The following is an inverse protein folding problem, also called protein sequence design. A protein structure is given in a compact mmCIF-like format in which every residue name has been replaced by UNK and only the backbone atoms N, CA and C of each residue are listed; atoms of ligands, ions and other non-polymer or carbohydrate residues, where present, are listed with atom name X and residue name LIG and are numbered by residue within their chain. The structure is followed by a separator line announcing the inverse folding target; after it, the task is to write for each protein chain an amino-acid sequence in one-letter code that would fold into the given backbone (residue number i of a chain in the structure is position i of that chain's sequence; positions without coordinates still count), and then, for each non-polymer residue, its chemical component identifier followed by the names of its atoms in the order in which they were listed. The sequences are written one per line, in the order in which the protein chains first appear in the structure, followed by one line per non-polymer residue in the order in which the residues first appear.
data_IF_621344872377
#
_entry.id   IF_621344872377
#
_cell.length_a   1.000
_cell.length_b   1.000
_cell.length_c   1.000
_cell.angle_alpha   90.00
_cell.angle_beta   90.00
_cell.angle_gamma   90.00
#
_symmetry.space_group_name_H-M   'P 1'
#
loop_
_entity.id
_entity.type
_entity.pdbx_description
1 polymer ?
#
# COMPACT_ATOMS: atom_id res chain seq x y z
N UNK A 1 39.43 9.92 35.67
CA UNK A 1 39.22 8.99 36.46
C UNK A 1 37.42 9.08 37.10
N UNK A 2 36.79 10.15 37.18
CA UNK A 2 35.99 10.96 38.29
C UNK A 2 34.63 10.29 37.57
N UNK A 3 34.75 10.63 36.38
CA UNK A 3 33.12 9.99 35.68
C UNK A 3 32.80 8.48 36.44
N UNK A 4 33.74 7.79 36.07
CA UNK A 4 33.02 6.51 36.33
C UNK A 4 32.35 6.83 38.42
N UNK A 5 33.70 7.07 39.07
CA UNK A 5 33.08 6.84 40.13
C UNK A 5 31.91 7.45 40.03
N UNK A 6 31.43 8.72 40.04
CA UNK A 6 30.28 9.33 39.75
C UNK A 6 29.30 8.28 39.59
N UNK A 7 29.10 7.55 38.22
CA UNK A 7 28.52 6.62 37.81
C UNK A 7 27.78 5.33 38.40
N UNK A 8 29.16 4.92 39.55
CA UNK A 8 29.06 4.21 40.33
C UNK A 8 28.16 4.15 41.88
N UNK A 9 28.57 5.57 41.82
CA UNK A 9 28.08 6.16 43.14
C UNK A 9 26.46 6.56 42.91
N UNK A 10 25.87 7.07 41.79
CA UNK A 10 24.33 7.11 41.64
C UNK A 10 23.97 6.01 41.34
N UNK A 11 24.65 5.36 40.97
CA UNK A 11 23.70 3.62 40.64
C UNK A 11 23.52 3.05 41.86
N UNK A 12 24.52 3.15 42.96
CA UNK A 12 24.39 2.53 44.35
C UNK A 12 23.22 2.93 45.07
N UNK A 13 23.28 4.91 44.53
CA UNK A 13 22.31 5.20 45.81
C UNK A 13 20.93 5.15 45.12
N UNK A 14 20.71 5.05 43.82
CA UNK A 14 19.44 4.44 43.13
C UNK A 14 18.83 2.98 43.41
N UNK A 15 19.82 1.48 43.49
CA UNK A 15 19.81 0.52 44.16
C UNK A 15 19.62 0.62 45.44
N UNK A 16 19.71 1.00 46.12
CA UNK A 16 19.24 1.42 47.67
C UNK A 16 17.82 2.52 47.53
N UNK A 17 18.12 3.69 46.89
CA UNK A 17 15.99 4.13 46.79
C UNK A 17 15.25 2.99 46.24
N UNK A 18 15.17 2.37 45.55
CA UNK A 18 14.57 1.48 44.79
C UNK A 18 14.32 -0.04 46.28
N UNK A 19 15.27 -0.51 46.47
CA UNK A 19 14.99 -1.47 47.95
C UNK A 19 14.66 -0.86 49.10
N UNK A 20 15.15 0.73 49.38
CA UNK A 20 13.71 1.17 50.71
C UNK A 20 12.62 1.52 50.33
N UNK A 21 12.56 1.74 49.18
CA UNK A 21 11.19 2.73 49.14
C UNK A 21 9.78 1.39 48.19
N UNK A 22 11.07 0.93 47.40
CA UNK A 22 10.10 -0.07 46.82
C UNK A 22 10.00 -1.40 47.49
N UNK A 23 11.22 -2.39 47.30
CA UNK A 23 10.97 -3.84 47.52
C UNK A 23 11.27 -3.93 48.75
N UNK A 24 11.56 -2.98 49.90
CA UNK A 24 11.02 -3.19 51.26
C UNK A 24 9.47 -3.24 51.76
N UNK A 25 9.11 -2.02 51.33
CA UNK A 25 7.89 -1.82 51.72
C UNK A 25 6.79 -3.20 51.17
N UNK A 26 7.05 -3.39 49.71
CA UNK A 26 6.10 -4.44 49.13
C UNK A 26 6.44 -6.05 49.92
N UNK A 27 8.29 -6.02 50.64
CA UNK A 27 7.76 -7.35 50.99
C UNK A 27 7.18 -7.01 52.55
N UNK A 28 7.11 -6.26 53.27
CA UNK A 28 6.81 -5.97 54.81
C UNK A 28 4.84 -6.48 54.54
N UNK A 29 4.44 -5.25 53.01
CA UNK A 29 3.75 -5.50 52.78
C UNK A 29 2.52 -6.98 52.65
N UNK A 30 3.36 -7.91 51.65
CA UNK A 30 3.14 -9.06 51.52
C UNK A 30 3.48 -9.90 52.72
N UNK A 31 4.92 -9.26 53.53
CA UNK A 31 4.31 -10.41 55.00
C UNK A 31 3.29 -9.71 56.00
N UNK A 32 2.64 -8.77 55.95
CA UNK A 32 1.35 -8.57 57.04
C UNK A 32 0.12 -8.98 56.62
N UNK A 33 -0.06 -9.42 54.99
CA UNK A 33 -0.78 -9.76 54.22
C UNK A 33 -0.78 -11.22 54.40
N UNK A 34 0.34 -12.09 54.14
CA UNK A 34 0.43 -13.45 55.17
C UNK A 34 0.00 -13.42 56.49
N UNK A 35 0.77 -12.78 57.52
CA UNK A 35 0.59 -13.05 58.71
C UNK A 35 -0.86 -12.50 59.27
N UNK A 36 -0.94 -11.45 58.81
CA UNK A 36 -2.65 -11.37 59.34
C UNK A 36 -3.45 -11.24 58.99
N UNK A 37 -3.67 -12.16 57.58
CA UNK A 37 -4.78 -12.76 56.84
C UNK A 37 -4.78 -14.29 57.01
N UNK A 38 -3.75 -14.60 57.02
CA UNK A 38 -3.63 -16.66 57.51
C UNK A 38 -4.53 -16.94 59.04
N UNK A 39 -4.68 -15.77 59.81
CA UNK A 39 -5.76 -15.76 61.13
C UNK A 39 -6.95 -15.51 60.98
N UNK A 40 -7.35 -16.64 60.56
CA UNK A 40 -9.35 -16.77 60.55
C UNK A 40 -10.11 -16.02 60.73
N UNK A 41 -9.93 -15.80 61.91
CA UNK A 41 -10.35 -14.44 62.76
C UNK A 41 -10.40 -12.91 62.19
N UNK A 42 -9.37 -12.81 61.55
CA UNK A 42 -8.95 -11.58 60.69
C UNK A 42 -10.08 -11.65 59.31
N UNK A 43 -9.73 -12.75 58.80
CA UNK A 43 -10.37 -13.22 57.50
C UNK A 43 -11.69 -12.85 57.52
N UNK A 44 -12.59 -13.71 58.78
CA UNK A 44 -14.29 -13.57 59.17
C UNK A 44 -14.65 -12.18 59.21
N UNK A 45 -13.82 -11.09 59.82
CA UNK A 45 -13.95 -9.91 60.14
C UNK A 45 -14.14 -8.81 58.73
N UNK A 46 -14.53 -7.64 59.09
CA UNK A 46 -14.37 -6.41 57.82
C UNK A 46 -13.61 -6.54 57.25
N UNK A 47 -12.39 -6.70 57.68
CA UNK A 47 -11.30 -6.71 56.89
C UNK A 47 -10.91 -7.79 55.46
N UNK A 48 -11.72 -8.87 56.29
CA UNK A 48 -11.54 -9.91 54.52
C UNK A 48 -12.56 -9.52 53.82
N UNK A 49 -13.57 -8.76 53.74
CA UNK A 49 -14.63 -7.88 52.94
C UNK A 49 -14.07 -7.03 51.90
N UNK A 50 -13.18 -6.18 52.61
CA UNK A 50 -12.55 -5.27 52.07
C UNK A 50 -11.30 -6.11 51.06
N UNK A 51 -10.67 -6.89 51.39
CA UNK A 51 -9.78 -7.24 50.49
C UNK A 51 -10.81 -7.98 49.18
N UNK A 52 -11.65 -9.24 49.59
CA UNK A 52 -12.17 -9.66 48.67
C UNK A 52 -12.97 -8.29 47.57
N UNK A 53 -13.53 -7.37 48.13
CA UNK A 53 -14.18 -6.05 46.89
C UNK A 53 -12.75 -6.04 45.92
N UNK A 54 -11.75 -5.62 46.63
CA UNK A 54 -10.25 -5.34 45.57
C UNK A 54 -9.87 -5.99 44.85
N UNK A 55 -9.74 -7.24 45.25
CA UNK A 55 -9.35 -8.42 44.04
C UNK A 55 -10.53 -8.72 43.26
N UNK A 56 -11.90 -8.57 43.55
CA UNK A 56 -13.03 -8.32 42.90
C UNK A 56 -13.18 -7.13 41.56
N UNK A 57 -12.44 -6.09 41.91
CA UNK A 57 -12.62 -4.81 41.37
C UNK A 57 -11.34 -5.01 40.53
N UNK A 58 -10.34 -5.37 41.21
CA UNK A 58 -9.08 -5.75 40.47
C UNK A 58 -9.53 -6.77 39.21
N UNK A 59 -9.63 -8.08 39.32
CA UNK A 59 -10.03 -9.11 38.28
C UNK A 59 -11.48 -8.54 37.31
N UNK A 60 -12.00 -7.46 37.80
CA UNK A 60 -12.82 -6.77 36.84
C UNK A 60 -12.43 -5.81 35.68
N UNK A 61 -11.18 -4.73 36.30
CA UNK A 61 -10.77 -4.21 35.29
C UNK A 61 -9.75 -4.85 34.43
N UNK A 62 -8.71 -5.91 34.96
CA UNK A 62 -8.11 -6.91 33.93
C UNK A 62 -9.27 -8.00 32.72
N UNK A 63 -10.40 -8.44 33.32
CA UNK A 63 -11.37 -8.84 32.23
C UNK A 63 -11.93 -7.60 31.05
N UNK A 64 -12.03 -6.43 31.49
CA UNK A 64 -12.47 -4.86 30.60
C UNK A 64 -11.45 -4.55 29.96
N UNK A 65 -10.57 -4.73 30.52
CA UNK A 65 -9.15 -4.15 29.78
C UNK A 65 -8.54 -4.95 28.43
N UNK A 66 -8.45 -6.64 28.85
CA UNK A 66 -8.26 -8.01 27.89
C UNK A 66 -9.60 -7.57 26.93
N UNK A 67 -10.49 -7.76 27.27
CA UNK A 67 -11.64 -7.15 26.45
C UNK A 67 -11.47 -5.96 25.28
N UNK A 68 -11.17 -4.71 25.80
CA UNK A 68 -10.96 -3.81 24.87
C UNK A 68 -9.90 -3.64 23.85
N UNK A 69 -8.69 -4.24 24.42
CA UNK A 69 -7.42 -4.83 23.77
C UNK A 69 -7.58 -5.68 22.48
N UNK A 70 -8.55 -6.42 22.84
CA UNK A 70 -9.23 -7.38 21.80
C UNK A 70 -10.39 -6.77 21.09
N UNK A 71 -11.17 -6.01 21.19
CA UNK A 71 -11.45 -5.55 20.33
C UNK A 71 -10.61 -3.94 19.01
N UNK A 72 -10.22 -3.46 19.65
CA UNK A 72 -8.99 -3.03 19.45
C UNK A 72 -7.88 -3.40 18.21
N UNK A 73 -7.41 -4.71 18.77
CA UNK A 73 -6.93 -5.32 17.73
C UNK A 73 -7.22 -5.86 16.52
N UNK A 74 -8.75 -6.36 16.80
CA UNK A 74 -9.50 -6.96 16.16
C UNK A 74 -9.73 -5.85 14.74
N UNK A 75 -10.23 -4.79 15.44
CA UNK A 75 -10.46 -3.63 14.59
C UNK A 75 -9.30 -3.00 13.84
N UNK A 76 -8.33 -3.19 14.40
CA UNK A 76 -6.71 -2.56 13.19
C UNK A 76 -6.77 -3.39 12.67
N UNK A 77 -6.77 -5.18 12.73
CA UNK A 77 -6.68 -5.86 11.62
C UNK A 77 -7.42 -5.63 10.06
N UNK A 78 -8.76 -5.27 10.93
CA UNK A 78 -9.65 -5.56 9.58
C UNK A 78 -9.71 -4.29 8.86
N UNK A 79 -9.27 -2.33 9.81
CA UNK A 79 -9.07 -1.50 8.69
C UNK A 79 -7.78 -1.70 7.65
N UNK A 80 -6.64 -2.01 8.93
CA UNK A 80 -5.67 -2.46 7.58
C UNK A 80 -5.87 -3.31 6.83
N UNK A 81 -6.75 -4.75 6.43
CA UNK A 81 -6.84 -4.78 5.14
C UNK A 81 -7.70 -4.60 4.37
N UNK A 82 -8.64 -3.61 4.92
CA UNK A 82 -9.38 -2.79 4.35
C UNK A 82 -8.32 -1.43 3.28
N UNK A 83 -7.41 -1.00 4.08
CA UNK A 83 -6.29 -0.13 3.47
C UNK A 83 -5.64 -0.81 2.12
N UNK A 84 -5.11 -1.98 2.77
CA UNK A 84 -3.96 -2.79 1.62
C UNK A 84 -5.12 -2.93 0.29
N UNK A 85 -6.34 -3.20 0.76
CA UNK A 85 -7.30 -3.52 -0.47
C UNK A 85 -7.48 -2.41 -1.70
N UNK A 86 -7.99 -1.20 -0.74
CA UNK A 86 -8.25 0.50 -1.35
C UNK A 86 -6.46 0.58 -2.39
N UNK A 87 -5.13 0.84 -1.56
CA UNK A 87 -4.10 0.56 -2.31
C UNK A 87 -3.87 -0.24 -3.28
N UNK A 88 -4.44 -1.46 -3.29
CA UNK A 88 -4.30 -1.97 -4.25
C UNK A 88 -5.22 -1.99 -5.82
N UNK A 89 -6.33 -1.63 -5.96
CA UNK A 89 -7.14 -0.60 -6.79
C UNK A 89 -6.46 0.26 -7.28
N UNK A 90 -6.12 1.22 -5.93
CA UNK A 90 -5.51 2.93 -6.03
C UNK A 90 -4.14 2.32 -7.30
N UNK A 91 -3.35 1.56 -6.81
CA UNK A 91 -2.12 1.14 -7.49
C UNK A 91 -2.86 0.61 -9.18
N UNK A 92 -3.94 0.34 -9.27
CA UNK A 92 -4.29 -0.45 -10.69
C UNK A 92 -5.00 0.59 -11.19
N UNK A 93 -5.06 1.52 -11.20
CA UNK A 93 -6.25 2.99 -11.24
C UNK A 93 -5.30 3.55 -12.16
N UNK A 94 -4.31 3.99 -11.01
CA UNK A 94 -3.24 5.04 -10.97
C UNK A 94 -2.29 4.59 -12.62
N UNK A 95 -2.12 2.91 -12.61
CA UNK A 95 -0.83 2.59 -13.85
C UNK A 95 -2.10 2.45 -14.79
N UNK A 96 -3.38 2.48 -14.75
CA UNK A 96 -4.21 2.42 -16.04
C UNK A 96 -3.81 4.06 -16.29
N UNK A 97 -4.53 5.44 -15.84
CA UNK A 97 -4.19 6.37 -15.73
C UNK A 97 -3.07 6.41 -16.68
N UNK A 98 -1.99 6.21 -16.17
CA UNK A 98 -0.37 6.83 -16.61
C UNK A 98 -0.51 5.99 -18.30
N UNK A 99 -1.09 4.92 -18.02
CA UNK A 99 -0.87 4.36 -19.64
C UNK A 99 -1.98 5.02 -20.45
N UNK A 100 -3.24 5.09 -20.09
CA UNK A 100 -4.24 5.92 -20.86
C UNK A 100 -3.63 7.48 -21.39
N UNK A 101 -2.70 8.47 -20.44
CA UNK A 101 -2.35 9.59 -20.81
C UNK A 101 -1.36 9.47 -21.38
N UNK A 102 -0.63 8.55 -21.28
CA UNK A 102 1.04 7.89 -22.27
C UNK A 102 0.34 7.66 -23.95
N UNK A 103 -0.76 6.75 -23.93
CA UNK A 103 -1.05 6.30 -25.27
C UNK A 103 -2.16 7.74 -26.29
N UNK A 104 -2.80 8.39 -24.94
CA UNK A 104 -3.65 9.84 -26.12
C UNK A 104 -2.27 10.69 -26.31
N UNK A 105 -1.17 10.97 -25.76
CA UNK A 105 -0.38 11.61 -25.67
C UNK A 105 0.32 11.24 -27.50
N UNK A 106 1.03 10.09 -27.17
CA UNK A 106 1.78 9.07 -28.45
C UNK A 106 0.48 9.35 -29.59
N UNK A 107 -0.84 9.29 -29.16
CA UNK A 107 -1.52 9.28 -29.77
C UNK A 107 -1.74 10.78 -31.38
N UNK A 108 -1.81 11.69 -30.16
CA UNK A 108 -1.85 13.03 -30.80
C UNK A 108 -0.35 13.42 -31.79
N UNK A 109 0.90 13.00 -30.97
CA UNK A 109 2.02 12.93 -31.43
C UNK A 109 1.98 12.08 -32.80
N UNK A 110 2.15 11.08 -33.12
CA UNK A 110 2.02 10.34 -34.22
C UNK A 110 1.02 10.48 -35.07
N UNK A 111 -0.29 10.72 -34.93
CA UNK A 111 -1.21 11.13 -36.11
C UNK A 111 -0.35 12.54 -36.70
N UNK A 112 0.10 13.62 -36.33
CA UNK A 112 0.30 14.33 -36.75
C UNK A 112 1.56 14.31 -38.34
N UNK A 113 2.77 13.65 -37.81
CA UNK A 113 3.28 13.48 -38.91
C UNK A 113 2.60 12.21 -39.86
N UNK A 114 1.77 11.30 -39.28
CA UNK A 114 1.31 10.89 -40.89
C UNK A 114 0.06 11.52 -41.65
N UNK A 115 -0.49 12.43 -40.77
CA UNK A 115 -0.96 13.64 -41.71
C UNK A 115 -0.49 14.41 -42.52
N UNK A 116 0.53 14.88 -42.34
CA UNK A 116 1.35 15.59 -43.29
C UNK A 116 2.12 14.56 -44.11
N UNK A 117 2.71 13.55 -43.98
CA UNK A 117 3.41 12.28 -44.97
C UNK A 117 2.08 11.55 -45.70
N UNK A 118 0.49 11.66 -45.49
CA UNK A 118 -0.42 11.12 -46.56
C UNK A 118 -0.78 12.00 -47.07
N UNK A 119 -0.93 13.76 -46.63
CA UNK A 119 -0.81 14.34 -47.88
C UNK A 119 0.20 15.01 -48.91
N UNK A 120 1.57 14.43 -48.28
CA UNK A 120 2.99 14.65 -49.60
C UNK A 120 2.41 13.90 -50.15
N UNK A 121 2.01 12.17 -49.83
CA UNK A 121 1.75 11.29 -50.94
C UNK A 121 0.59 11.30 -51.73
N UNK A 122 -0.32 12.13 -51.39
CA UNK A 122 -1.55 12.51 -52.12
C UNK A 122 -1.26 13.23 -53.10
N UNK A 123 -0.83 14.69 -53.20
CA UNK A 123 0.16 15.69 -53.89
C UNK A 123 1.09 14.44 -54.60
N UNK A 124 1.79 13.98 -54.01
CA UNK A 124 2.73 13.20 -55.20
C UNK A 124 2.11 12.29 -56.66
N UNK A 125 1.14 11.67 -55.65
CA UNK A 125 -0.22 10.72 -56.67
C UNK A 125 -0.62 11.29 -57.52
N UNK A 126 -1.08 12.85 -57.07
CA UNK A 126 -1.87 13.95 -58.21
C UNK A 126 -0.56 14.22 -59.60
N UNK A 127 0.45 14.72 -58.78
CA UNK A 127 1.45 14.97 -60.23
C UNK A 127 2.02 13.92 -60.59
N UNK A 128 2.22 12.52 -60.51
CA UNK A 128 2.69 12.02 -61.08
C UNK A 128 1.85 11.27 -62.55
N UNK A 129 0.14 11.47 -61.54
CA UNK A 129 -1.15 11.11 -63.21
C UNK A 129 -0.61 11.74 -64.21
N UNK A 130 0.78 13.18 -64.40
CA UNK A 130 0.26 14.00 -65.23
C UNK A 130 1.34 13.37 -66.41
N UNK A 131 2.07 12.30 -65.61
CA UNK A 131 3.52 11.83 -65.88
C UNK A 131 3.42 9.96 -66.65
N UNK A 132 3.94 9.68 -67.22
CA UNK A 132 3.70 8.30 -67.47
C UNK A 132 4.83 7.60 -66.81
N UNK A 133 4.51 7.77 -65.63
CA UNK A 133 5.22 6.95 -64.80
C UNK A 133 5.18 5.46 -64.76
N UNK A 134 5.97 4.67 -64.70
CA UNK A 134 5.84 3.10 -64.36
C UNK A 134 5.23 2.35 -63.37
N UNK A 135 4.36 1.63 -64.02
CA UNK A 135 2.95 1.01 -62.42
C UNK A 135 4.20 0.43 -61.07
N UNK A 136 5.30 0.38 -61.42
CA UNK A 136 6.55 0.02 -60.31
C UNK A 136 6.74 1.11 -59.29
N UNK A 137 6.00 2.48 -59.42
CA UNK A 137 6.05 3.68 -58.42
C UNK A 137 5.27 3.54 -58.16
N UNK A 138 3.95 3.82 -59.00
CA UNK A 138 2.55 3.66 -58.56
C UNK A 138 2.29 2.78 -56.91
N UNK A 139 2.97 1.65 -57.87
CA UNK A 139 2.62 0.22 -56.37
C UNK A 139 3.23 0.58 -55.21
N UNK A 140 4.62 1.54 -55.23
CA UNK A 140 5.60 1.87 -53.90
C UNK A 140 4.82 3.02 -53.94
N UNK A 141 4.15 3.97 -54.08
CA UNK A 141 3.14 5.38 -53.21
C UNK A 141 1.89 4.29 -52.50
N UNK A 142 1.27 3.20 -53.45
CA UNK A 142 -0.01 2.71 -52.91
C UNK A 142 0.60 1.74 -51.58
N UNK A 143 1.70 1.42 -51.56
CA UNK A 143 2.22 0.23 -50.45
C UNK A 143 2.28 1.39 -49.07
N UNK A 144 3.33 2.66 -49.55
CA UNK A 144 3.28 3.68 -48.24
C UNK A 144 2.06 3.93 -47.43
N UNK A 145 1.03 4.30 -48.46
CA UNK A 145 -0.45 4.82 -48.18
C UNK A 145 -0.95 3.82 -47.79
N UNK A 146 -0.84 2.55 -48.01
CA UNK A 146 -1.23 1.57 -46.82
C UNK A 146 -0.94 1.38 -45.44
N UNK A 147 0.60 1.33 -45.87
CA UNK A 147 1.22 1.69 -44.32
C UNK A 147 0.82 2.46 -43.83
N UNK A 148 0.50 4.09 -43.82
CA UNK A 148 0.64 4.78 -42.58
C UNK A 148 -0.77 4.83 -42.37
N UNK A 149 -1.78 4.16 -43.67
CA UNK A 149 -3.21 4.40 -43.15
C UNK A 149 -3.40 2.90 -41.64
N UNK A 150 -2.15 2.04 -41.68
CA UNK A 150 -2.39 0.93 -40.69
C UNK A 150 -1.66 1.47 -39.69
N UNK A 151 -0.44 2.02 -39.45
CA UNK A 151 0.04 2.96 -38.41
C UNK A 151 -1.17 3.87 -38.04
N UNK A 152 -2.02 4.56 -38.54
CA UNK A 152 -3.37 5.72 -37.92
C UNK A 152 -3.93 4.62 -37.51
N UNK A 153 -4.53 3.65 -38.14
CA UNK A 153 -5.78 2.84 -37.22
C UNK A 153 -5.61 1.84 -35.98
N UNK A 154 -3.95 1.61 -35.98
CA UNK A 154 -3.34 1.19 -34.47
C UNK A 154 -3.35 2.20 -33.99
N UNK A 155 -2.81 3.61 -33.83
CA UNK A 155 -2.52 4.96 -33.15
C UNK A 155 -3.89 5.02 -32.64
N UNK A 156 -4.82 5.37 -33.23
CA UNK A 156 -6.41 5.28 -33.42
C UNK A 156 -6.95 4.65 -32.22
N UNK A 157 -6.52 3.40 -32.23
CA UNK A 157 -7.34 2.51 -31.68
C UNK A 157 -6.66 2.68 -30.11
N UNK A 158 -5.46 2.51 -29.95
CA UNK A 158 -4.41 2.94 -28.73
C UNK A 158 -5.32 4.00 -28.09
N UNK A 159 -5.73 4.96 -29.30
CA UNK A 159 -6.02 6.27 -28.13
C UNK A 159 -7.45 6.64 -27.59
N UNK A 160 -8.20 5.26 -28.18
CA UNK A 160 -9.75 4.97 -28.10
C UNK A 160 -9.56 4.14 -26.57
N UNK A 161 -8.28 3.43 -25.92
CA UNK A 161 -7.96 2.35 -25.36
C UNK A 161 -8.71 3.11 -23.69
N UNK A 162 -9.83 2.50 -23.18
CA UNK A 162 -10.56 2.48 -22.00
C UNK A 162 -10.31 1.86 -20.85
N UNK A 163 -10.25 0.03 -21.70
CA UNK A 163 -10.05 -0.95 -20.42
C UNK A 163 -8.62 -1.76 -21.42
N UNK A 164 -7.38 -1.74 -20.97
CA UNK A 164 -6.11 -2.44 -21.23
C UNK A 164 -6.55 -3.98 -20.94
N UNK A 165 -6.81 -5.21 -21.90
CA UNK A 165 -6.26 -6.58 -21.78
C UNK A 165 -5.19 -7.08 -22.21
N UNK A 166 -5.14 -7.63 -21.15
CA UNK A 166 -3.15 -8.07 -21.21
C UNK A 166 -3.05 -9.17 -21.75
N UNK A 167 -2.34 -9.46 -22.31
CA UNK A 167 -1.62 -11.01 -23.07
C UNK A 167 -0.43 -11.58 -22.17
N UNK A 168 -0.05 -12.61 -22.09
CA UNK A 168 1.66 -13.00 -21.98
C UNK A 168 1.92 -12.80 -23.11
N UNK A 169 3.07 -13.02 -23.19
CA UNK A 169 4.38 -12.81 -24.18
C UNK A 169 5.11 -14.14 -23.51
N UNK A 170 5.84 -14.69 -25.05
CA UNK A 170 6.85 -15.72 -24.41
C UNK A 170 8.30 -14.73 -23.30
N UNK A 171 8.33 -15.29 -22.44
CA UNK A 171 9.56 -14.58 -21.30
C UNK A 171 8.89 -13.94 -20.12
N UNK A 172 7.10 -14.31 -19.80
CA UNK A 172 6.30 -13.37 -19.09
C UNK A 172 6.16 -12.43 -19.11
N UNK A 173 6.56 -11.36 -20.14
CA UNK A 173 6.16 -9.98 -20.12
C UNK A 173 4.49 -10.08 -20.27
N UNK A 174 4.18 -8.82 -19.49
CA UNK A 174 2.36 -8.73 -20.24
C UNK A 174 2.38 -7.43 -21.38
N UNK A 175 1.65 -7.74 -22.44
CA UNK A 175 1.61 -6.66 -23.79
C UNK A 175 -0.49 -6.54 -24.01
N UNK A 176 -0.37 -5.35 -24.44
CA UNK A 176 -1.51 -4.79 -24.05
C UNK A 176 -1.99 -5.54 -25.52
N UNK A 177 -3.06 -6.26 -25.77
CA UNK A 177 -3.84 -6.59 -26.54
C UNK A 177 -4.58 -5.56 -27.11
N UNK A 178 -4.93 -4.89 -28.81
CA UNK A 178 -5.03 -4.22 -28.79
C UNK A 178 -6.67 -4.59 -29.04
N UNK A 179 -6.87 -5.72 -29.25
CA UNK A 179 -8.20 -6.55 -30.40
C UNK A 179 -8.93 -6.83 -29.05
N UNK A 180 -8.65 -7.13 -28.07
CA UNK A 180 -9.14 -7.35 -26.76
C UNK A 180 -9.45 -6.72 -25.97
N UNK A 181 -8.68 -5.20 -26.42
CA UNK A 181 -9.12 -3.93 -25.20
C UNK A 181 -9.98 -3.48 -25.70
N UNK A 182 -10.75 -2.57 -24.84
CA UNK A 182 -12.43 -1.80 -25.24
C UNK A 182 -11.58 -0.39 -25.04
#
# INVERSE_FOLDING_TARGET
MEIKQLTYDVRRDFNRLISLVGIIPLLVFIYLLVVKIANIKILAGQVGYIVLATIAVFAMGIIVGRKMLMTVTFKLIDDNQKILSIQQELIEKNRLAAITETVLALGDEVNNPLLVISGNLELLDLELKQFEVGEKIHNRIQTMRGNFQKIREVTDKMSRLTQPSLTIIHGGIQMIDLNKSK
#
